data_IF_439056304985
#
_entry.id   IF_439056304985
#
_cell.length_a   1.000
_cell.length_b   1.000
_cell.length_c   1.000
_cell.angle_alpha   90.00
_cell.angle_beta   90.00
_cell.angle_gamma   90.00
#
_symmetry.space_group_name_H-M   'P 1'
#
loop_
_entity.id
_entity.type
_entity.pdbx_description
1 polymer ?
#
# COMPACT_ATOMS: atom_id res chain seq x y z
N UNK A 1 -10.70 3.99 22.55
CA UNK A 1 -10.47 3.62 21.24
C UNK A 1 -9.35 4.79 20.88
N UNK A 2 -8.67 4.48 19.95
CA UNK A 2 -7.81 5.47 19.17
C UNK A 2 -8.22 6.16 18.11
N UNK A 3 -8.92 7.29 18.20
CA UNK A 3 -8.97 7.79 16.97
C UNK A 3 -7.69 7.49 15.90
N UNK A 4 -8.31 6.78 14.73
CA UNK A 4 -7.34 6.50 13.43
C UNK A 4 -7.47 7.88 13.34
N UNK A 5 -7.03 9.05 13.29
CA UNK A 5 -7.60 10.26 12.25
C UNK A 5 -6.30 10.24 11.51
N UNK A 6 -6.54 11.13 9.84
CA UNK A 6 -6.04 10.97 8.97
C UNK A 6 -4.74 12.46 9.45
N UNK A 7 -3.48 11.78 9.29
CA UNK A 7 -2.74 12.86 9.74
C UNK A 7 -2.38 13.32 8.12
N UNK A 8 -1.74 14.73 8.47
CA UNK A 8 -1.73 15.37 6.73
C UNK A 8 -0.82 14.22 6.30
N UNK A 9 0.85 13.63 7.31
CA UNK A 9 1.41 13.05 6.33
C UNK A 9 0.76 11.57 5.48
N UNK A 10 -0.52 11.18 6.14
CA UNK A 10 -1.12 10.08 5.55
C UNK A 10 -1.69 10.59 4.10
N UNK A 11 -2.17 11.80 4.78
CA UNK A 11 -2.89 12.40 3.07
C UNK A 11 -1.67 12.93 1.78
N UNK A 12 -0.41 13.62 2.62
CA UNK A 12 0.73 13.97 1.61
C UNK A 12 0.93 12.62 0.76
N UNK A 13 1.46 11.53 1.92
CA UNK A 13 1.89 10.26 0.81
C UNK A 13 0.76 9.60 0.21
N UNK A 14 -0.34 9.51 0.27
CA UNK A 14 -1.57 8.61 -0.56
C UNK A 14 -0.98 9.44 -1.91
N UNK A 15 -1.07 11.08 -1.78
CA UNK A 15 -1.33 12.01 -3.01
C UNK A 15 -0.59 11.40 -3.76
N UNK A 16 0.89 11.42 -3.23
CA UNK A 16 2.34 11.32 -3.70
C UNK A 16 2.30 9.92 -4.54
N UNK A 17 1.83 8.81 -3.63
CA UNK A 17 1.99 7.78 -4.32
C UNK A 17 0.70 7.42 -5.64
N UNK A 18 0.20 8.32 -5.58
CA UNK A 18 -1.39 7.90 -6.56
C UNK A 18 -0.47 9.06 -7.77
N UNK A 19 0.07 9.98 -7.85
CA UNK A 19 0.41 11.21 -9.02
C UNK A 19 1.44 10.05 -9.38
N UNK A 20 2.44 9.39 -8.31
CA UNK A 20 3.68 8.58 -9.45
C UNK A 20 3.78 7.38 -9.52
N UNK A 21 2.12 6.90 -9.35
CA UNK A 21 1.98 5.76 -9.73
C UNK A 21 1.25 5.79 -10.72
N UNK A 22 -0.06 6.60 -10.80
CA UNK A 22 -1.17 6.41 -11.64
C UNK A 22 -2.06 5.12 -11.30
N UNK A 23 -1.91 4.93 -10.32
CA UNK A 23 -2.98 4.27 -9.21
C UNK A 23 -3.70 4.60 -7.97
N UNK A 24 -5.58 4.17 -8.32
CA UNK A 24 -5.91 4.54 -7.15
C UNK A 24 -5.35 4.27 -5.77
N UNK A 25 -5.28 5.10 -4.73
CA UNK A 25 -4.49 4.49 -3.40
C UNK A 25 -5.60 4.65 -2.50
N UNK A 26 -6.36 3.84 -1.40
CA UNK A 26 -7.26 4.23 -0.73
C UNK A 26 -6.65 4.31 0.62
N UNK A 27 -5.42 3.64 0.96
CA UNK A 27 -5.68 4.31 2.12
C UNK A 27 -3.47 3.89 2.46
N UNK A 28 -3.08 4.49 3.65
CA UNK A 28 -1.65 3.98 4.02
C UNK A 28 -0.90 3.78 5.24
N UNK A 29 -0.58 3.09 5.68
CA UNK A 29 -0.09 2.52 7.16
C UNK A 29 1.40 3.00 6.89
N UNK A 30 1.90 4.42 7.66
CA UNK A 30 3.01 4.85 7.76
C UNK A 30 4.15 4.68 8.67
N UNK A 31 4.93 3.65 8.91
CA UNK A 31 5.92 3.40 9.93
C UNK A 31 7.05 4.25 9.89
N UNK A 32 8.20 4.24 11.03
CA UNK A 32 9.82 4.42 10.80
C UNK A 32 10.23 4.02 9.50
N UNK A 33 10.14 2.59 9.02
CA UNK A 33 10.94 2.22 8.27
C UNK A 33 10.08 1.92 6.98
N UNK A 34 9.09 1.90 7.17
CA UNK A 34 8.15 1.45 6.03
C UNK A 34 7.01 2.28 5.80
N UNK A 35 6.60 2.09 4.12
CA UNK A 35 4.89 2.57 4.03
C UNK A 35 4.50 1.78 3.29
N UNK A 36 2.69 1.00 4.28
CA UNK A 36 1.98 0.23 3.52
C UNK A 36 0.86 0.82 2.60
N UNK A 37 0.95 0.47 1.21
CA UNK A 37 -0.16 1.34 0.56
C UNK A 37 -1.38 -0.28 0.20
N UNK A 38 -2.71 0.74 0.36
CA UNK A 38 -3.70 -0.37 -0.35
C UNK A 38 -4.09 0.72 -1.43
N UNK A 39 -4.17 -0.21 -2.33
CA UNK A 39 -4.61 0.19 -3.75
C UNK A 39 -5.66 -0.75 -3.72
N UNK A 40 -6.29 0.16 -4.96
CA UNK A 40 -7.65 -0.65 -5.20
C UNK A 40 -7.62 -1.99 -5.99
N UNK A 41 -8.54 -2.86 -5.95
CA UNK A 41 -8.63 -3.75 -6.26
C UNK A 41 -8.26 -4.09 -7.95
N UNK A 42 -7.67 -4.94 -8.64
CA UNK A 42 -6.96 -4.70 -9.65
C UNK A 42 -5.68 -3.75 -10.02
N UNK A 43 -5.68 -2.80 -9.16
CA UNK A 43 -4.59 -1.77 -9.69
C UNK A 43 -2.77 -1.48 -9.05
N UNK A 44 -2.57 -3.21 -8.52
CA UNK A 44 -1.54 -3.62 -7.78
C UNK A 44 -0.24 -3.81 -8.89
N UNK A 45 -0.78 -4.44 -10.17
CA UNK A 45 0.27 -4.13 -11.23
C UNK A 45 0.56 -2.31 -12.20
N UNK A 46 -0.40 -1.50 -11.62
CA UNK A 46 -0.01 -0.21 -11.96
C UNK A 46 1.04 0.23 -10.87
N UNK A 47 0.01 0.22 -9.74
CA UNK A 47 0.89 0.73 -8.20
C UNK A 47 2.49 0.50 -8.56
N UNK A 48 2.72 -1.16 -8.50
CA UNK A 48 4.11 -1.34 -8.92
C UNK A 48 4.85 -0.97 -10.01
N UNK A 49 4.05 -0.95 -11.26
CA UNK A 49 4.66 -0.47 -12.45
C UNK A 49 5.73 -1.64 -13.05
N UNK A 50 6.23 -1.23 -14.46
CA UNK A 50 6.84 -1.59 -15.43
C UNK A 50 8.20 -2.14 -14.69
N UNK A 51 8.83 -3.62 -14.40
CA UNK A 51 9.80 -3.67 -13.75
C UNK A 51 10.40 -2.82 -12.48
N UNK A 52 9.20 -2.53 -11.68
CA UNK A 52 9.08 -1.93 -10.66
C UNK A 52 9.59 -0.68 -10.02
N UNK A 53 9.50 0.09 -11.31
CA UNK A 53 9.51 1.70 -11.34
C UNK A 53 8.77 2.64 -10.65
N UNK A 54 7.95 2.12 -10.61
CA UNK A 54 7.23 3.10 -9.26
C UNK A 54 7.16 3.04 -7.85
N UNK A 55 7.48 1.64 -7.84
CA UNK A 55 8.35 1.21 -6.20
C UNK A 55 9.32 1.68 -5.82
N UNK A 56 10.37 0.96 -6.80
CA UNK A 56 11.74 2.22 -6.57
C UNK A 56 12.06 4.09 -6.58
N UNK A 57 10.73 3.96 -7.38
CA UNK A 57 10.43 5.74 -6.87
C UNK A 57 10.00 6.23 -6.09
N UNK A 58 9.25 5.36 -5.46
CA UNK A 58 8.77 5.69 -3.94
C UNK A 58 9.38 5.52 -2.87
N UNK A 59 10.02 4.36 -2.83
CA UNK A 59 11.31 4.00 -2.37
C UNK A 59 12.42 4.85 -1.61
N UNK A 60 12.94 5.49 -2.79
CA UNK A 60 13.91 6.52 -3.05
C UNK A 60 13.09 8.11 -2.57
N UNK A 61 12.12 8.53 -2.77
CA UNK A 61 10.63 9.71 -2.63
C UNK A 61 11.08 9.27 -0.66
N UNK A 62 10.77 8.35 -0.43
CA UNK A 62 9.86 8.59 1.12
C UNK A 62 11.27 8.24 2.07
N UNK A 63 12.19 7.90 1.47
CA UNK A 63 13.52 6.63 2.08
C UNK A 63 13.12 5.76 3.13
N UNK A 64 12.15 5.18 2.52
CA UNK A 64 11.49 3.95 3.41
C UNK A 64 11.23 2.59 2.72
N UNK A 65 11.24 1.22 3.00
CA UNK A 65 10.72 0.42 2.63
C UNK A 65 9.02 0.51 2.08
N UNK A 66 8.75 0.35 0.80
CA UNK A 66 7.40 0.68 0.38
C UNK A 66 6.85 -0.69 0.07
N UNK A 67 5.50 -0.86 0.83
CA UNK A 67 4.82 -2.51 -0.08
C UNK A 67 3.46 -1.64 -0.04
N UNK A 68 2.93 -2.38 -1.34
CA UNK A 68 1.64 -2.13 -2.34
C UNK A 68 0.89 -3.65 -1.92
N UNK A 69 -0.31 -3.35 -1.28
CA UNK A 69 -1.22 -4.56 -1.09
C UNK A 69 -2.93 -4.37 -1.74
N UNK A 70 -3.02 -5.29 -2.53
CA UNK A 70 -4.42 -4.99 -2.67
C UNK A 70 -5.80 -5.08 -2.02
N UNK A 71 -6.09 -4.24 -2.14
CA UNK A 71 -7.59 -4.63 -1.61
C UNK A 71 -8.79 -5.44 -1.89
N UNK A 72 -9.53 -6.33 -1.07
CA UNK A 72 -10.53 -6.36 -1.50
C UNK A 72 -11.76 -6.68 -0.25
N UNK A 73 -12.87 -7.27 -1.00
CA UNK A 73 -14.14 -7.22 -0.07
C UNK A 73 -14.23 -7.93 1.05
N UNK A 74 -13.89 -8.97 0.25
CA UNK A 74 -13.45 -10.28 1.40
C UNK A 74 -12.41 -10.43 2.29
N UNK A 75 -12.91 -10.12 3.63
CA UNK A 75 -11.62 -10.00 4.69
C UNK A 75 -10.68 -10.84 4.51
N UNK A 76 -11.14 -12.23 3.83
CA UNK A 76 -10.06 -13.50 4.25
C UNK A 76 -8.93 -13.10 2.87
N UNK A 77 -9.50 -12.84 1.55
CA UNK A 77 -8.53 -12.48 0.74
C UNK A 77 -7.90 -11.10 0.77
N UNK A 78 -8.10 -10.06 1.55
CA UNK A 78 -7.31 -9.12 2.15
C UNK A 78 -6.69 -9.47 3.26
N UNK A 79 -6.70 -10.06 3.95
CA UNK A 79 -6.04 -11.07 4.97
C UNK A 79 -4.63 -11.28 4.43
N UNK A 80 -5.09 -12.19 3.51
CA UNK A 80 -4.21 -13.00 2.58
C UNK A 80 -3.06 -12.21 1.70
N UNK A 81 -3.47 -11.11 1.07
CA UNK A 81 -2.84 -10.26 0.45
C UNK A 81 -2.21 -9.58 0.86
N UNK A 82 -2.57 -8.98 2.45
CA UNK A 82 -1.53 -8.26 3.46
C UNK A 82 -0.25 -9.43 3.67
N UNK A 83 -0.54 -10.85 3.71
CA UNK A 83 0.83 -11.91 4.56
C UNK A 83 1.49 -12.17 2.67
N UNK A 84 1.23 -11.54 1.89
CA UNK A 84 2.07 -11.88 1.04
C UNK A 84 3.93 -11.69 1.23
N UNK A 85 4.90 -11.91 0.35
CA UNK A 85 4.71 -13.15 0.17
C UNK A 85 4.34 -14.52 0.59
N UNK A 86 4.07 -14.71 1.89
CA UNK A 86 3.64 -15.95 2.83
C UNK A 86 2.29 -16.26 2.57
N UNK A 87 2.24 -17.47 2.77
CA UNK A 87 1.02 -18.50 2.51
C UNK A 87 0.36 -18.57 4.22
N UNK A 88 -0.73 -18.10 3.89
CA UNK A 88 -1.75 -18.12 5.57
C UNK A 88 -2.30 -19.50 5.31
N UNK A 89 -2.24 -20.37 5.92
CA UNK A 89 -3.19 -21.59 6.49
C UNK A 89 -4.54 -21.33 6.44
N UNK A 90 -4.54 -20.79 7.65
CA UNK A 90 -5.86 -20.02 7.82
C UNK A 90 -5.64 -18.82 8.71
N UNK A 91 -7.24 -17.98 8.20
CA UNK A 91 -7.76 -16.80 8.64
C UNK A 91 -9.15 -17.52 9.70
N UNK A 92 -9.17 -17.01 10.66
CA UNK A 92 -9.98 -17.09 11.84
C UNK A 92 -10.84 -15.89 12.39
#
# INVERSE_FOLDING_TARGET
MAEIVLSNETVQFINLASKYSGAGIRDCIVEDDRVVFIVEKGQLGIAIGSKAKNLERLRSLFKKSVKFVEFDEDKTRFVKNLCKPYEVKKVT
#
